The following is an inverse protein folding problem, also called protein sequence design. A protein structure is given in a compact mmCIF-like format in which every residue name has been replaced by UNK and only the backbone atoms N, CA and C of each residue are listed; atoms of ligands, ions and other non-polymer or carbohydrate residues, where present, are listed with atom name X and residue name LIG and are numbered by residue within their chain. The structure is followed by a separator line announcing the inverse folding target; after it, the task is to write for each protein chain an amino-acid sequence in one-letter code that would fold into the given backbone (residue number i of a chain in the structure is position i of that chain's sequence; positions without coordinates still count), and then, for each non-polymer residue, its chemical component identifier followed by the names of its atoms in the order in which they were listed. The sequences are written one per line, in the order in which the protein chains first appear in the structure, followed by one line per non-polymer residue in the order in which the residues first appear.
data_IF_450519733056
#
_entry.id   IF_450519733056
#
_cell.length_a   1.000
_cell.length_b   1.000
_cell.length_c   1.000
_cell.angle_alpha   90.00
_cell.angle_beta   90.00
_cell.angle_gamma   90.00
#
_symmetry.space_group_name_H-M   'P 1'
#
loop_
_entity.id
_entity.type
_entity.pdbx_description
1 polymer ?
#
# COMPACT_ATOMS: atom_id res chain seq x y z
N UNK A 1 12.35 6.15 15.10
CA UNK A 1 12.06 6.04 13.85
C UNK A 1 13.49 6.37 13.10
N UNK A 2 14.05 5.72 11.83
CA UNK A 2 14.92 5.92 11.14
C UNK A 2 13.87 6.95 9.73
N UNK A 3 14.80 8.01 9.94
CA UNK A 3 14.35 9.15 8.76
C UNK A 3 14.76 8.42 7.24
N UNK A 4 13.51 8.67 6.16
CA UNK A 4 13.75 7.89 4.91
C UNK A 4 14.92 8.79 4.24
N UNK A 5 15.33 7.75 3.04
CA UNK A 5 16.22 8.38 2.63
C UNK A 5 15.97 8.69 1.49
N UNK A 6 16.30 9.95 0.59
CA UNK A 6 16.28 10.73 -0.39
C UNK A 6 17.47 11.19 -1.17
N UNK A 7 18.02 10.90 -2.21
CA UNK A 7 18.77 11.64 -3.01
C UNK A 7 20.06 11.53 -2.45
N UNK A 8 20.63 10.23 -1.79
CA UNK A 8 21.49 9.70 -1.21
C UNK A 8 21.64 9.92 0.60
N UNK A 9 21.08 10.61 0.58
CA UNK A 9 20.74 11.35 2.49
C UNK A 9 19.68 11.33 2.89
N UNK A 10 19.44 11.04 4.09
CA UNK A 10 18.45 11.00 5.54
C UNK A 10 17.58 12.45 5.19
N UNK A 11 16.36 12.62 4.68
CA UNK A 11 15.51 13.22 4.67
C UNK A 11 15.39 13.94 6.12
N UNK A 12 15.31 15.50 5.64
CA UNK A 12 14.85 16.21 7.47
C UNK A 12 13.30 16.30 7.38
N UNK A 13 13.21 16.23 8.91
CA UNK A 13 11.66 16.34 9.58
C UNK A 13 11.33 17.78 9.49
N UNK A 14 10.28 17.95 9.22
CA UNK A 14 9.41 19.58 9.53
C UNK A 14 7.95 19.27 9.35
N UNK A 15 7.47 20.12 9.29
CA UNK A 15 5.72 20.33 9.44
C UNK A 15 5.15 21.05 8.37
N UNK A 16 3.55 20.88 8.20
CA UNK A 16 2.81 20.92 7.60
C UNK A 16 2.89 22.77 6.85
N UNK A 17 3.39 23.16 8.33
CA UNK A 17 3.71 24.78 8.04
C UNK A 17 4.79 25.29 7.42
N UNK A 18 5.70 24.36 6.76
CA UNK A 18 6.29 24.18 5.66
C UNK A 18 6.58 23.77 4.31
N UNK A 19 5.60 23.17 4.33
CA UNK A 19 5.38 22.20 3.60
C UNK A 19 3.65 22.76 2.19
N UNK A 20 3.06 22.66 3.33
CA UNK A 20 1.20 23.24 3.07
C UNK A 20 1.34 24.81 3.61
N UNK A 21 1.38 26.18 3.79
CA UNK A 21 1.95 26.77 4.50
C UNK A 21 0.05 27.65 4.67
N UNK A 22 -0.49 27.00 3.53
CA UNK A 22 -1.74 27.71 2.86
C UNK A 22 -2.84 26.81 4.03
N UNK A 23 -2.65 25.65 4.05
CA UNK A 23 -3.62 24.44 4.71
C UNK A 23 -2.95 24.31 6.68
N UNK A 24 -4.08 24.97 6.99
CA UNK A 24 -3.95 25.03 8.23
C UNK A 24 -4.99 24.11 8.96
N UNK A 25 -5.18 23.15 8.37
CA UNK A 25 -5.52 21.93 9.11
C UNK A 25 -4.54 20.99 9.50
N UNK A 26 -3.01 20.98 8.68
CA UNK A 26 -1.95 20.60 8.73
C UNK A 26 -0.76 21.09 9.20
N UNK A 27 -0.67 22.31 9.96
CA UNK A 27 0.10 23.22 10.38
C UNK A 27 1.44 22.01 11.18
N UNK A 28 0.95 21.91 12.28
CA UNK A 28 1.65 20.43 13.27
C UNK A 28 1.44 19.38 12.55
N UNK A 29 0.95 18.98 11.13
CA UNK A 29 1.40 17.41 10.84
C UNK A 29 3.00 17.51 10.69
N UNK A 30 3.63 16.24 11.08
CA UNK A 30 4.59 15.72 10.85
C UNK A 30 5.16 15.60 8.83
N UNK A 31 5.86 15.87 8.48
CA UNK A 31 6.74 15.30 7.17
C UNK A 31 8.09 15.36 7.25
N UNK A 32 8.61 14.52 6.31
CA UNK A 32 9.70 14.14 5.74
C UNK A 32 9.86 15.06 4.90
N UNK A 33 11.00 16.07 4.13
CA UNK A 33 11.60 16.46 3.02
C UNK A 33 12.87 16.29 3.05
N UNK A 34 13.35 16.44 1.38
CA UNK A 34 14.39 16.18 1.25
C UNK A 34 14.91 17.38 0.97
N UNK A 35 15.75 18.05 1.42
CA UNK A 35 16.34 20.25 0.97
C UNK A 35 17.39 19.83 -0.53
N UNK A 36 17.45 18.71 -1.18
CA UNK A 36 17.91 18.42 -2.77
C UNK A 36 17.10 18.92 -3.51
N UNK A 37 16.12 17.93 -3.62
CA UNK A 37 15.24 17.45 -4.66
C UNK A 37 13.48 18.39 -4.12
N UNK A 38 14.24 18.55 -3.02
CA UNK A 38 12.50 19.31 -2.54
C UNK A 38 11.04 18.45 -2.42
N UNK A 39 11.32 16.57 -2.54
CA UNK A 39 10.44 16.11 -2.12
C UNK A 39 10.31 15.57 -0.93
N UNK A 40 9.03 15.55 -0.91
CA UNK A 40 8.24 14.93 0.85
C UNK A 40 7.55 14.28 1.11
N UNK A 41 7.17 13.52 2.19
CA UNK A 41 6.07 12.59 2.52
C UNK A 41 5.39 12.78 4.01
N UNK A 42 4.52 12.59 3.93
CA UNK A 42 3.88 12.93 5.48
C UNK A 42 3.80 11.96 6.24
N UNK A 43 3.49 11.68 7.44
CA UNK A 43 3.56 10.57 8.47
C UNK A 43 2.47 10.40 8.83
N UNK A 44 2.45 8.67 9.54
CA UNK A 44 0.84 8.08 9.96
C UNK A 44 0.68 9.24 11.38
N UNK A 45 -0.20 9.01 11.54
CA UNK A 45 -0.88 10.18 12.50
C UNK A 45 -0.10 10.29 14.28
N UNK A 46 0.09 11.12 14.64
CA UNK A 46 0.75 11.10 15.87
C UNK A 46 2.50 10.34 16.51
N UNK A 47 2.59 9.91 14.89
CA UNK A 47 4.35 9.34 14.81
C UNK A 47 5.18 9.84 13.55
N UNK A 48 6.01 9.58 13.85
CA UNK A 48 7.03 10.38 13.14
C UNK A 48 7.23 9.34 11.06
N UNK A 49 6.58 7.80 11.44
CA UNK A 49 6.38 6.86 10.85
C UNK A 49 6.20 7.10 9.29
N UNK A 50 7.06 7.58 8.21
CA UNK A 50 6.95 8.27 6.90
C UNK A 50 5.91 7.16 5.83
N UNK A 51 4.63 7.64 5.05
CA UNK A 51 3.95 6.65 4.55
C UNK A 51 4.26 6.23 3.09
N UNK A 52 5.44 6.52 2.93
CA UNK A 52 6.14 5.67 1.74
C UNK A 52 7.65 6.64 1.59
N UNK A 53 8.01 6.89 0.63
CA UNK A 53 9.61 7.93 0.21
C UNK A 53 8.91 8.81 -0.10
N UNK A 54 10.22 10.29 0.52
CA UNK A 54 9.70 11.61 0.09
C UNK A 54 9.84 11.67 -1.79
N UNK A 55 8.95 12.31 -1.73
CA UNK A 55 8.31 12.36 -3.44
C UNK A 55 8.63 13.96 -4.17
N UNK A 56 8.62 14.48 -5.36
CA UNK A 56 9.18 15.44 -5.85
C UNK A 56 7.46 15.70 -6.44
N UNK A 57 6.80 16.94 -6.68
CA UNK A 57 5.80 17.38 -7.37
C UNK A 57 5.25 16.53 -8.68
N UNK A 58 6.00 16.46 -9.18
CA UNK A 58 5.65 14.87 -10.49
C UNK A 58 5.71 13.95 -9.75
N UNK A 59 6.40 12.89 -9.31
CA UNK A 59 6.44 12.00 -8.47
C UNK A 59 5.14 11.77 -7.59
N UNK A 60 4.53 13.15 -6.87
CA UNK A 60 3.46 12.46 -6.33
C UNK A 60 2.12 12.91 -7.10
N UNK A 61 2.06 13.70 -8.53
CA UNK A 61 1.19 13.20 -9.14
C UNK A 61 0.79 12.03 -10.12
N UNK A 62 2.34 11.34 -10.05
CA UNK A 62 2.56 10.45 -10.90
C UNK A 62 1.50 8.96 -10.24
N UNK A 63 2.07 9.26 -8.66
CA UNK A 63 1.45 8.42 -7.33
C UNK A 63 0.03 8.39 -6.95
N UNK A 64 -0.51 10.16 -7.68
CA UNK A 64 -1.75 10.20 -7.47
C UNK A 64 -2.81 9.69 -8.43
N UNK A 65 -2.12 9.64 -9.95
CA UNK A 65 -2.95 9.20 -10.85
C UNK A 65 -3.55 7.37 -10.87
N UNK A 66 -2.13 7.17 -10.38
CA UNK A 66 -1.89 5.48 -9.84
C UNK A 66 -3.44 5.10 -8.79
N UNK A 67 -3.09 5.89 -7.95
CA UNK A 67 -4.38 6.13 -6.89
C UNK A 67 -5.98 6.34 -7.38
N UNK A 68 -6.15 6.85 -8.52
CA UNK A 68 -7.18 7.26 -9.10
C UNK A 68 -8.09 6.03 -9.37
N UNK A 69 -6.94 5.45 -10.12
CA UNK A 69 -7.29 4.06 -10.99
C UNK A 69 -7.77 2.84 -10.10
N UNK A 70 -6.55 2.48 -8.86
CA UNK A 70 -6.62 1.72 -7.90
C UNK A 70 -7.42 1.50 -7.03
N UNK A 71 -7.99 2.96 -6.35
CA UNK A 71 -8.22 2.88 -5.08
C UNK A 71 -10.10 2.31 -5.50
N UNK A 72 -10.59 2.94 -6.21
CA UNK A 72 -12.01 2.14 -6.52
C UNK A 72 -11.94 1.18 -6.77
N UNK A 73 -10.79 0.13 -7.28
CA UNK A 73 -10.84 -1.75 -7.49
C UNK A 73 -10.97 -1.99 -6.00
N UNK A 74 -10.57 -1.63 -4.59
CA UNK A 74 -10.56 -2.04 -3.50
C UNK A 74 -11.66 -1.65 -3.14
N UNK A 75 -12.10 -0.04 -2.83
CA UNK A 75 -13.21 0.58 -2.02
C UNK A 75 -14.11 0.40 -2.59
N UNK A 76 -14.85 -0.09 -3.88
CA UNK A 76 -16.30 -0.50 -4.67
C UNK A 76 -16.24 -2.01 -4.56
N UNK A 77 -15.06 -3.17 -4.18
CA UNK A 77 -14.81 -4.16 -4.10
C UNK A 77 -16.49 -4.85 -3.76
N UNK A 78 -17.33 -4.02 -2.98
CA UNK A 78 -18.18 -4.75 -2.13
C UNK A 78 -19.76 -4.78 -3.19
N UNK A 79 -19.63 -4.08 -4.25
CA UNK A 79 -20.57 -3.42 -4.87
C UNK A 79 -20.69 -4.89 -6.62
N UNK A 80 -20.14 -5.66 -6.67
CA UNK A 80 -19.70 -7.28 -7.36
C UNK A 80 -21.14 -7.99 -6.84
N UNK A 81 -21.20 -8.76 -8.29
CA UNK A 81 -22.31 -9.25 -7.87
C UNK A 81 -21.83 -10.57 -7.06
N UNK A 82 -20.87 -10.92 -6.61
CA UNK A 82 -20.31 -11.92 -6.02
C UNK A 82 -20.68 -11.75 -4.15
N UNK A 83 -20.81 -10.27 -3.69
CA UNK A 83 -21.12 -9.73 -2.86
C UNK A 83 -22.46 -9.03 -2.90
N UNK A 84 -23.81 -9.68 -3.69
CA UNK A 84 -24.57 -8.92 -3.32
C UNK A 84 -25.82 -9.53 -2.23
N UNK A 85 -26.72 -8.82 -1.59
CA UNK A 85 -27.03 -9.33 -0.66
C UNK A 85 -26.65 -9.40 0.77
N UNK A 86 -25.01 -9.11 0.53
CA UNK A 86 -24.20 -9.32 1.95
C UNK A 86 -24.42 -8.05 2.77
N UNK A 87 -24.25 -8.24 4.56
CA UNK A 87 -25.09 -7.47 5.30
C UNK A 87 -24.09 -6.17 5.05
N UNK A 88 -24.43 -4.84 5.36
CA UNK A 88 -23.42 -3.48 5.45
C UNK A 88 -22.17 -4.15 6.13
N UNK A 89 -22.62 -4.94 7.66
CA UNK A 89 -21.16 -5.06 8.41
C UNK A 89 -20.33 -5.57 7.44
N UNK A 90 -20.14 -6.34 6.55
CA UNK A 90 -19.43 -7.25 6.04
C UNK A 90 -18.44 -6.49 5.11
N UNK A 91 -19.29 -4.99 4.48
CA UNK A 91 -18.22 -4.15 3.50
C UNK A 91 -16.77 -3.69 3.82
N UNK A 92 -16.45 -3.61 5.40
CA UNK A 92 -15.41 -3.44 5.61
C UNK A 92 -14.38 -4.52 5.56
N UNK A 93 -14.62 -5.71 5.53
CA UNK A 93 -13.72 -6.72 5.47
C UNK A 93 -13.44 -6.90 4.46
N UNK A 94 -14.50 -6.58 3.17
CA UNK A 94 -14.56 -7.06 1.36
C UNK A 94 -13.55 -6.11 1.23
N UNK A 95 -13.64 -5.06 1.00
CA UNK A 95 -12.20 -3.47 0.95
C UNK A 95 -11.31 -3.93 1.47
N UNK A 96 -11.02 -4.65 2.78
CA UNK A 96 -9.64 -4.88 3.56
C UNK A 96 -9.45 -6.00 2.33
N UNK A 97 -9.93 -7.07 2.51
CA UNK A 97 -9.25 -8.19 1.43
C UNK A 97 -9.02 -7.91 0.15
N UNK A 98 -10.12 -6.69 -0.56
CA UNK A 98 -10.06 -6.46 -2.10
C UNK A 98 -8.77 -5.82 -2.04
N UNK A 99 -7.77 -5.17 -1.01
CA UNK A 99 -7.20 -4.24 -1.43
C UNK A 99 -5.65 -5.01 -1.23
N UNK A 100 -5.79 -6.33 0.23
CA UNK A 100 -4.71 -6.90 0.24
C UNK A 100 -4.88 -7.92 -1.33
N UNK A 101 -5.67 -8.29 -1.97
CA UNK A 101 -5.81 -9.12 -3.05
C UNK A 101 -4.93 -7.87 -4.59
N UNK A 102 -5.79 -6.61 -4.38
CA UNK A 102 -4.90 -6.12 -5.74
C UNK A 102 -3.76 -5.89 -5.46
N UNK A 103 -3.25 -5.36 -4.56
CA UNK A 103 -1.80 -4.94 -4.37
C UNK A 103 -1.12 -6.62 -3.93
N UNK A 104 -1.65 -7.54 -4.03
CA UNK A 104 -0.76 -9.37 -4.28
C UNK A 104 -0.62 -8.88 -6.06
N UNK A 105 -2.16 -9.04 -6.99
CA UNK A 105 -1.74 -8.80 -8.08
C UNK A 105 -1.03 -8.08 -8.25
N UNK A 106 -1.03 -6.46 -8.22
CA UNK A 106 0.46 -5.74 -8.85
C UNK A 106 1.56 -6.52 -8.39
N UNK A 107 1.62 -6.23 -7.52
CA UNK A 107 2.73 -7.11 -7.10
C UNK A 107 3.24 -8.32 -8.08
N UNK A 108 2.64 -9.15 -7.91
CA UNK A 108 2.99 -10.73 -9.22
C UNK A 108 3.15 -9.96 -10.42
N UNK A 109 2.57 -8.88 -11.15
CA UNK A 109 2.35 -8.68 -12.42
C UNK A 109 3.42 -7.57 -12.90
N UNK A 110 3.80 -6.63 -11.55
CA UNK A 110 4.82 -5.99 -11.75
C UNK A 110 6.55 -6.25 -11.53
N UNK A 111 6.43 -7.92 -11.38
CA UNK A 111 7.57 -8.16 -10.70
C UNK A 111 8.43 -8.40 -9.72
N UNK A 112 7.31 -7.93 -8.37
CA UNK A 112 7.97 -6.88 -7.22
C UNK A 112 7.79 -7.80 -6.08
N UNK A 113 8.18 -7.93 -5.17
CA UNK A 113 8.63 -8.58 -3.91
C UNK A 113 6.95 -7.46 -3.38
N UNK A 114 5.91 -8.55 -2.43
CA UNK A 114 4.67 -8.08 -1.81
C UNK A 114 5.20 -5.93 -0.99
N UNK A 115 6.06 -6.22 0.02
CA UNK A 115 6.42 -5.82 0.70
C UNK A 115 7.13 -4.32 -0.17
N UNK A 116 7.23 -4.12 -1.33
CA UNK A 116 7.79 -3.25 -1.81
C UNK A 116 6.93 -2.35 -3.24
N UNK A 117 6.00 -3.48 -2.84
CA UNK A 117 4.35 -2.69 -4.08
C UNK A 117 3.48 -2.31 -2.92
N UNK A 118 3.84 -0.98 -2.71
CA UNK A 118 2.77 -0.11 -2.33
C UNK A 118 3.43 1.55 -3.20
N UNK A 119 2.21 2.12 -3.97
CA UNK A 119 2.58 3.33 -4.62
C UNK A 119 2.93 4.22 -4.08
N UNK A 120 2.52 4.42 -2.30
CA UNK A 120 4.05 5.64 -1.59
C UNK A 120 5.76 5.24 -1.83
N UNK A 121 5.85 3.80 -2.59
CA UNK A 121 7.71 3.67 -3.12
C UNK A 121 7.80 3.85 -4.05
N UNK A 122 6.34 3.88 -5.38
CA UNK A 122 6.25 4.59 -6.86
C UNK A 122 7.24 5.25 -7.24
N UNK A 123 7.76 4.92 -8.64
CA UNK A 123 8.94 6.20 -8.91
C UNK A 123 8.41 6.76 -10.90
N UNK A 124 8.84 7.82 -11.43
CA UNK A 124 8.47 7.96 -12.52
C UNK A 124 8.34 6.87 -13.70
N UNK A 125 9.24 5.96 -13.55
CA UNK A 125 9.29 4.50 -14.34
C UNK A 125 8.09 3.56 -13.80
N UNK A 126 7.81 3.75 -12.53
CA UNK A 126 6.69 2.56 -11.96
C UNK A 126 5.38 2.90 -12.09
N UNK A 127 4.99 4.28 -12.14
CA UNK A 127 3.61 4.43 -12.03
C UNK A 127 3.36 4.07 -13.22
N UNK A 128 3.79 4.29 -14.35
CA UNK A 128 3.14 3.85 -16.08
C UNK A 128 2.86 2.32 -15.79
N UNK A 129 3.90 1.62 -15.36
CA UNK A 129 4.13 0.25 -15.24
C UNK A 129 3.03 -0.37 -14.66
N UNK A 130 2.45 0.32 -13.68
CA UNK A 130 1.44 0.20 -12.39
C UNK A 130 0.04 0.31 -12.82
N UNK A 131 -0.17 1.63 -13.88
CA UNK A 131 -0.99 1.81 -14.79
C UNK A 131 -1.61 1.25 -15.88
N UNK A 132 -0.49 0.31 -16.86
CA UNK A 132 -0.80 -0.59 -17.83
C UNK A 132 -1.28 -1.69 -17.10
N UNK A 133 -1.10 -2.28 -15.66
CA UNK A 133 -1.31 -3.43 -15.44
C UNK A 133 -2.87 -3.48 -14.56
N UNK A 134 -3.09 -1.89 -14.26
CA UNK A 134 -4.50 -1.56 -13.88
C UNK A 134 -5.54 -1.24 -14.93
N UNK A 135 -5.10 -1.09 -16.19
CA UNK A 135 -6.06 -0.91 -17.02
C UNK A 135 -6.81 -1.79 -17.56
N UNK A 136 -8.46 -1.88 -17.50
CA UNK A 136 -9.57 -1.91 -17.74
C UNK A 136 -9.64 -3.25 -16.73
N UNK A 137 -8.71 -3.01 -15.56
CA UNK A 137 -9.28 -4.11 -14.38
C UNK A 137 -10.12 -3.93 -13.97
N UNK A 138 -11.01 -4.77 -13.30
CA UNK A 138 -11.94 -4.90 -12.14
C UNK A 138 -11.77 -6.14 -10.85
N UNK A 139 -12.63 -5.25 -9.76
CA UNK A 139 -12.59 -6.34 -9.06
C UNK A 139 -12.77 -7.47 -9.18
N UNK A 140 -13.71 -7.86 -9.45
CA UNK A 140 -14.16 -9.59 -9.94
C UNK A 140 -13.10 -10.16 -10.71
N UNK A 141 -12.26 -9.33 -11.81
CA UNK A 141 -11.47 -10.18 -12.09
C UNK A 141 -9.94 -10.59 -11.08
N UNK A 142 -9.78 -9.43 -10.58
CA UNK A 142 -8.96 -9.25 -9.32
C UNK A 142 -9.07 -10.37 -7.99
N UNK A 143 -10.58 -10.82 -7.94
CA UNK A 143 -10.90 -11.80 -6.73
C UNK A 143 -10.78 -13.07 -7.49
N UNK A 144 -11.31 -13.28 -9.22
CA UNK A 144 -11.22 -14.39 -9.83
C UNK A 144 -9.67 -14.64 -9.51
N UNK A 145 -8.80 -14.09 -10.25
CA UNK A 145 -7.39 -14.64 -9.75
C UNK A 145 -7.10 -14.39 -8.53
N UNK A 146 -7.08 -14.19 -7.33
CA UNK A 146 -6.91 -14.59 -5.92
C UNK A 146 -7.34 -16.14 -5.11
N UNK A 147 -8.53 -16.34 -6.10
CA UNK A 147 -9.09 -17.71 -5.50
C UNK A 147 -8.52 -18.86 -5.59
N UNK A 148 -7.77 -19.86 -6.60
CA UNK A 148 -7.04 -20.31 -6.80
C UNK A 148 -5.76 -20.13 -5.40
N UNK A 149 -4.86 -19.01 -5.47
CA UNK A 149 -4.23 -19.23 -4.86
C UNK A 149 -4.21 -19.30 -2.96
N UNK A 150 -5.42 -18.67 -2.96
CA UNK A 150 -5.95 -18.60 -1.77
C UNK A 150 -6.53 -19.65 -1.44
N UNK A 151 -6.90 -20.97 -2.16
CA UNK A 151 -7.26 -22.04 -1.70
C UNK A 151 -6.18 -23.29 -1.64
N UNK A 152 -5.05 -23.05 -2.49
CA UNK A 152 -4.13 -23.66 -2.58
C UNK A 152 -3.22 -23.41 -1.37
N UNK A 153 -3.41 -21.87 -0.91
CA UNK A 153 -2.69 -21.91 0.60
C UNK A 153 -3.33 -22.40 1.81
N UNK A 154 -4.61 -22.37 1.73
CA UNK A 154 -5.54 -23.03 2.73
C UNK A 154 -5.45 -24.66 2.79
N UNK A 155 -5.41 -25.17 1.97
CA UNK A 155 -5.02 -26.82 1.42
C UNK A 155 -3.83 -27.08 1.95
N UNK A 156 -2.44 -26.03 1.97
CA UNK A 156 -1.54 -26.29 2.54
C UNK A 156 -0.86 -26.47 3.87
N UNK A 157 -1.65 -25.64 4.64
CA UNK A 157 -1.98 -25.41 6.24
C UNK A 157 -1.01 -24.55 6.64
N UNK A 158 -0.82 -24.29 8.15
CA UNK A 158 -0.05 -24.00 8.35
C UNK A 158 1.25 -24.76 9.29
N UNK A 159 2.75 -24.57 8.78
CA UNK A 159 3.78 -25.84 9.16
C UNK A 159 3.59 -25.76 10.65
N UNK A 160 3.11 -27.08 11.21
CA UNK A 160 2.69 -27.53 12.41
C UNK A 160 4.02 -27.30 13.46
N UNK A 161 4.08 -26.11 14.32
CA UNK A 161 5.74 -26.06 14.88
C UNK A 161 6.11 -27.54 15.51
N UNK A 162 7.40 -27.74 15.00
CA UNK A 162 8.29 -29.02 15.62
C UNK A 162 7.76 -28.72 17.43
N UNK A 163 6.92 -30.13 17.40
CA UNK A 163 7.12 -30.23 18.92
C UNK A 163 8.21 -30.60 19.79
N UNK A 164 9.13 -29.33 20.53
CA UNK A 164 10.58 -30.10 21.13
C UNK A 164 10.15 -31.09 21.75
N UNK A 165 10.79 -32.19 21.89
CA UNK A 165 10.31 -33.31 22.34
C UNK A 165 10.94 -33.16 23.83
N UNK A 166 10.38 -33.02 24.61
CA UNK A 166 10.41 -32.55 26.21
C UNK A 166 12.03 -33.21 26.95
N UNK A 167 12.44 -32.63 27.25
CA UNK A 167 13.95 -33.15 28.18
C UNK A 167 13.18 -34.17 29.41
N UNK A 168 13.78 -35.37 29.32
CA UNK A 168 13.75 -36.36 29.70
C UNK A 168 13.83 -36.10 31.04
N UNK A 169 13.42 -35.98 32.18
CA UNK A 169 13.79 -35.99 33.55
C UNK A 169 15.19 -36.90 33.87
N UNK A 170 15.84 -35.95 34.61
CA UNK A 170 16.91 -36.79 35.42
C UNK A 170 16.72 -36.53 36.80
#
# INVERSE_FOLDING_TARGET
MRAPLCCGAPARLTTGAEIYPHRVNLTRTPFWRCDTCQGHVGCHGGTHQHLGTPATAEVRAARKAVHQVLDPLWMDAWCIRAYVGCPRRARRRIQVLARQRLYAYLAHHLGLPREECHVGLFDLARCPDALAVLDGLTSGAVRAWAQPIEAAARAAGKPRPLRERGRAAA
#
